data_IF_210361517314
#
_entry.id   IF_210361517314
#
_cell.length_a   1.000
_cell.length_b   1.000
_cell.length_c   1.000
_cell.angle_alpha   90.00
_cell.angle_beta   90.00
_cell.angle_gamma   90.00
#
_symmetry.space_group_name_H-M   'P 1'
#
loop_
_entity.id
_entity.type
_entity.pdbx_description
1 polymer ?
#
# COMPACT_ATOMS: atom_id res chain seq x y z
N UNK A 1 -23.65 -10.94 -21.14
CA UNK A 1 -24.66 -11.04 -20.52
C UNK A 1 -25.35 -10.13 -19.46
N UNK A 2 -26.23 -9.05 -20.15
CA UNK A 2 -26.20 -7.52 -19.07
C UNK A 2 -26.85 -8.73 -17.70
N UNK A 3 -26.86 -7.54 -16.50
CA UNK A 3 -27.03 -8.06 -15.34
C UNK A 3 -28.81 -7.79 -15.04
N UNK A 4 -29.11 -9.05 -14.82
CA UNK A 4 -30.89 -8.78 -14.87
C UNK A 4 -31.22 -7.50 -13.59
N UNK A 5 -32.24 -6.97 -13.29
CA UNK A 5 -32.81 -6.54 -12.27
C UNK A 5 -33.01 -7.52 -11.14
N UNK A 6 -33.32 -8.71 -11.25
CA UNK A 6 -32.84 -9.64 -9.79
C UNK A 6 -31.25 -9.43 -9.75
N UNK A 7 -30.20 -9.35 -10.52
CA UNK A 7 -28.88 -9.43 -10.00
C UNK A 7 -28.65 -7.97 -9.28
N UNK A 8 -29.19 -7.19 -9.41
CA UNK A 8 -29.17 -5.79 -9.11
C UNK A 8 -29.47 -5.59 -7.51
N UNK A 9 -30.78 -6.32 -7.87
CA UNK A 9 -31.64 -6.32 -5.91
C UNK A 9 -31.41 -7.09 -5.45
N UNK A 10 -30.33 -8.34 -5.49
CA UNK A 10 -30.00 -9.32 -5.02
C UNK A 10 -28.23 -8.83 -4.60
N UNK A 11 -27.69 -8.09 -5.06
CA UNK A 11 -26.43 -7.30 -5.26
C UNK A 11 -26.36 -6.25 -3.88
N UNK A 12 -27.67 -5.39 -4.32
CA UNK A 12 -28.47 -4.72 -3.27
C UNK A 12 -28.47 -4.77 -1.83
N UNK A 13 -29.44 -5.78 -2.08
CA UNK A 13 -29.56 -6.80 -0.46
C UNK A 13 -27.99 -7.13 0.35
N UNK A 14 -27.48 -7.84 0.02
CA UNK A 14 -26.59 -8.58 0.12
C UNK A 14 -25.87 -7.33 0.57
N UNK A 15 -25.44 -5.64 0.04
CA UNK A 15 -24.13 -5.33 0.61
C UNK A 15 -25.10 -4.46 1.40
N UNK A 16 -26.42 -3.95 1.66
CA UNK A 16 -26.79 -3.56 2.80
C UNK A 16 -27.15 -4.37 3.90
N UNK A 17 -27.28 -5.84 3.89
CA UNK A 17 -27.23 -6.58 4.93
C UNK A 17 -25.57 -6.73 5.25
N UNK A 18 -24.70 -7.03 4.49
CA UNK A 18 -22.90 -6.68 5.28
C UNK A 18 -22.60 -5.38 5.54
N UNK A 19 -23.54 -4.32 5.19
CA UNK A 19 -23.04 -3.52 6.12
C UNK A 19 -23.15 -2.81 7.39
N UNK A 20 -24.81 -3.65 7.19
CA UNK A 20 -25.29 -3.49 8.31
C UNK A 20 -24.52 -4.34 9.61
N UNK A 21 -23.98 -5.90 9.35
CA UNK A 21 -23.31 -6.77 9.94
C UNK A 21 -22.02 -6.29 10.18
N UNK A 22 -21.67 -5.14 9.50
CA UNK A 22 -20.38 -4.38 9.57
C UNK A 22 -20.34 -3.40 10.94
N UNK A 23 -21.77 -2.92 10.61
CA UNK A 23 -21.68 -1.58 11.88
C UNK A 23 -21.27 -1.90 13.27
N UNK A 24 -21.15 -2.97 14.02
CA UNK A 24 -20.58 -2.77 15.17
C UNK A 24 -19.12 -3.03 15.21
N UNK A 25 -18.45 -3.14 14.38
CA UNK A 25 -16.84 -2.65 13.83
C UNK A 25 -16.74 -1.44 13.14
N UNK A 26 -17.71 -0.95 13.18
CA UNK A 26 -17.14 0.99 12.88
C UNK A 26 -16.45 1.83 14.26
N UNK A 27 -17.23 1.40 15.24
CA UNK A 27 -15.90 2.34 16.27
C UNK A 27 -15.17 1.73 16.41
N UNK A 28 -15.13 0.71 16.67
CA UNK A 28 -13.46 -0.10 16.92
C UNK A 28 -12.40 0.08 15.74
N UNK A 29 -13.09 0.03 14.26
CA UNK A 29 -12.41 0.42 12.91
C UNK A 29 -12.05 2.34 13.25
N UNK A 30 -12.80 3.04 13.18
CA UNK A 30 -12.97 4.11 13.10
C UNK A 30 -12.02 5.14 14.76
N UNK A 31 -12.13 4.57 15.87
CA UNK A 31 -11.89 5.25 16.72
C UNK A 31 -10.50 4.93 16.90
N UNK A 32 -10.00 3.49 16.55
CA UNK A 32 -8.96 3.07 17.10
C UNK A 32 -7.61 4.00 17.43
N UNK A 33 -7.16 4.35 18.17
CA UNK A 33 -6.21 4.94 18.17
C UNK A 33 -4.94 5.02 17.22
N UNK A 34 -4.32 3.72 16.74
CA UNK A 34 -3.59 3.55 15.29
C UNK A 34 -4.15 3.99 14.15
N UNK A 35 -5.21 3.71 14.18
CA UNK A 35 -6.01 4.10 12.85
C UNK A 35 -5.78 5.47 12.68
N UNK A 36 -6.22 6.56 13.80
CA UNK A 36 -6.09 7.62 14.09
C UNK A 36 -4.43 8.30 13.31
N UNK A 37 -3.51 7.89 14.49
CA UNK A 37 -2.55 7.75 14.08
C UNK A 37 -2.08 7.82 12.65
N UNK A 38 -2.10 6.28 12.18
CA UNK A 38 -2.12 5.87 10.74
C UNK A 38 -2.49 7.49 9.66
N UNK A 39 -4.05 7.83 9.83
CA UNK A 39 -4.80 8.59 8.87
C UNK A 39 -3.94 9.75 9.33
N UNK A 40 -3.62 10.32 10.24
CA UNK A 40 -2.63 11.41 10.34
C UNK A 40 -1.22 11.38 9.47
N UNK A 41 -0.49 10.35 9.69
CA UNK A 41 0.71 10.21 9.11
C UNK A 41 0.31 10.38 7.80
N UNK A 42 -0.38 9.54 6.93
CA UNK A 42 -0.63 9.85 5.43
C UNK A 42 -1.33 10.98 4.77
N UNK A 43 -2.30 11.90 5.56
CA UNK A 43 -2.32 13.11 5.47
C UNK A 43 -1.74 14.21 5.91
N UNK A 44 -0.38 13.75 6.45
CA UNK A 44 1.44 14.62 6.03
C UNK A 44 1.77 14.25 4.77
N UNK A 45 1.65 13.08 4.24
CA UNK A 45 2.01 12.51 2.98
C UNK A 45 1.58 13.09 1.96
N UNK A 46 0.06 13.54 1.69
CA UNK A 46 -0.21 14.34 1.02
C UNK A 46 -0.28 15.44 -0.07
N UNK A 47 0.36 15.21 -0.93
CA UNK A 47 1.19 16.65 -1.55
C UNK A 47 2.47 16.82 -1.60
N UNK A 48 3.28 15.91 -0.62
CA UNK A 48 4.46 16.37 -0.19
C UNK A 48 5.55 15.93 -1.28
N UNK A 49 5.34 15.36 -2.08
CA UNK A 49 5.92 15.76 -3.53
C UNK A 49 5.35 16.06 -4.96
N UNK A 50 4.56 17.06 -4.51
CA UNK A 50 3.41 17.44 -5.73
C UNK A 50 4.74 18.48 -6.72
N UNK A 51 4.31 17.62 -7.90
CA UNK A 51 5.20 18.71 -9.34
C UNK A 51 6.72 17.67 -9.34
N UNK A 52 7.16 16.76 -7.99
CA UNK A 52 8.45 16.17 -8.82
C UNK A 52 8.06 14.75 -9.20
N UNK A 53 8.84 14.25 -10.22
CA UNK A 53 8.76 12.82 -10.83
C UNK A 53 8.90 11.54 -9.78
N UNK A 54 8.22 11.17 -9.53
CA UNK A 54 8.35 9.92 -8.92
C UNK A 54 8.37 8.50 -9.82
N UNK A 55 8.80 7.07 -8.99
CA UNK A 55 8.81 6.22 -9.73
C UNK A 55 8.10 5.25 -9.08
N UNK A 56 7.72 4.12 -9.34
CA UNK A 56 7.32 2.90 -8.73
C UNK A 56 8.11 1.77 -9.16
N UNK A 57 8.47 0.96 -8.34
CA UNK A 57 9.37 -0.34 -8.34
C UNK A 57 8.92 -1.05 -7.91
N UNK A 58 7.92 -1.81 -8.49
CA UNK A 58 7.27 -3.09 -8.64
C UNK A 58 8.15 -4.28 -8.38
N UNK A 59 7.86 -5.70 -8.25
CA UNK A 59 9.04 -6.89 -8.31
C UNK A 59 9.07 -8.07 -9.34
N UNK A 60 8.89 -7.39 -10.63
CA UNK A 60 9.03 -8.20 -11.90
C UNK A 60 10.21 -8.84 -12.39
N UNK A 61 10.67 -9.25 -12.65
CA UNK A 61 11.88 -9.82 -13.27
C UNK A 61 12.08 -9.05 -14.13
N UNK A 62 11.85 -8.12 -15.09
CA UNK A 62 12.39 -7.38 -15.79
C UNK A 62 13.07 -6.29 -15.32
N UNK A 63 13.48 -6.17 -14.02
CA UNK A 63 13.66 -5.25 -13.11
C UNK A 63 15.77 -5.72 -12.79
N UNK A 64 15.86 -6.74 -13.34
CA UNK A 64 16.93 -7.41 -13.66
C UNK A 64 17.85 -7.10 -14.56
N UNK A 65 16.94 -6.38 -15.98
CA UNK A 65 17.67 -6.37 -16.84
C UNK A 65 17.58 -4.94 -16.93
N UNK A 66 17.13 -3.75 -15.96
CA UNK A 66 16.57 -2.23 -16.20
C UNK A 66 18.21 -1.54 -15.48
N UNK A 67 18.63 -0.42 -16.13
CA UNK A 67 19.44 -0.08 -15.16
C UNK A 67 18.80 1.21 -14.17
N UNK A 68 18.78 0.65 -13.11
CA UNK A 68 18.13 1.26 -11.98
C UNK A 68 18.59 2.24 -11.10
N UNK A 69 20.50 2.12 -12.08
CA UNK A 69 21.24 2.83 -10.64
C UNK A 69 20.77 4.80 -11.40
N UNK A 70 20.10 4.82 -12.19
CA UNK A 70 19.64 6.03 -12.63
C UNK A 70 18.72 6.51 -11.98
N UNK A 71 18.08 5.84 -11.43
CA UNK A 71 16.67 6.35 -10.01
C UNK A 71 17.81 6.85 -8.72
N UNK A 72 18.78 6.75 -8.41
CA UNK A 72 19.22 7.10 -7.24
C UNK A 72 18.94 8.32 -7.25
N UNK A 73 19.07 9.07 -7.38
CA UNK A 73 18.21 10.38 -7.28
C UNK A 73 16.63 11.37 -7.63
N UNK A 74 16.28 9.96 -7.82
CA UNK A 74 14.64 10.33 -7.92
C UNK A 74 13.96 9.55 -7.03
N UNK A 75 12.36 10.35 -6.60
CA UNK A 75 11.63 9.63 -5.40
C UNK A 75 11.33 8.58 -6.00
N UNK A 76 11.28 7.66 -5.10
CA UNK A 76 10.77 5.73 -5.07
C UNK A 76 9.85 5.42 -4.52
N UNK A 77 9.09 4.71 -4.64
CA UNK A 77 7.50 3.87 -4.34
C UNK A 77 8.48 2.45 -4.40
N UNK A 78 8.93 1.80 -3.30
CA UNK A 78 9.71 0.62 -3.29
C UNK A 78 7.93 -0.12 -3.05
N UNK A 79 7.51 -1.10 -3.92
CA UNK A 79 6.37 -2.28 -3.25
C UNK A 79 6.79 -3.58 -3.04
N UNK A 80 6.24 -4.31 -1.64
CA UNK A 80 5.95 -5.17 -1.14
C UNK A 80 8.06 -5.65 -0.55
N UNK A 81 8.25 -6.46 -0.75
CA UNK A 81 9.78 -7.03 -0.54
C UNK A 81 10.96 -6.49 -1.19
N UNK A 82 10.84 -5.43 -1.93
CA UNK A 82 11.99 -4.80 -2.76
C UNK A 82 13.40 -4.33 -1.90
N UNK A 83 12.87 -4.21 -0.46
CA UNK A 83 14.10 -3.67 0.30
C UNK A 83 15.40 -4.98 -0.28
N UNK A 84 14.93 -6.30 -0.17
CA UNK A 84 15.95 -7.04 -0.32
C UNK A 84 17.33 -6.74 -1.45
N UNK A 85 16.20 -6.19 -2.42
CA UNK A 85 17.19 -5.56 -3.68
C UNK A 85 17.93 -4.59 -3.24
N UNK A 86 18.08 -4.07 -1.94
CA UNK A 86 18.98 -2.88 -1.71
C UNK A 86 20.36 -2.51 -1.92
N UNK A 87 20.67 -3.99 -1.56
CA UNK A 87 22.27 -4.22 -1.40
C UNK A 87 22.82 -4.41 -2.87
N UNK A 88 22.36 -4.55 -3.56
CA UNK A 88 21.99 -4.83 -5.09
C UNK A 88 22.21 -3.63 -5.96
N UNK A 89 20.90 -2.55 -5.63
CA UNK A 89 21.24 -1.23 -6.31
C UNK A 89 21.45 -0.37 -5.81
N UNK A 90 22.41 -0.52 -4.61
CA UNK A 90 23.13 0.67 -3.86
C UNK A 90 22.44 1.75 -3.26
N UNK A 91 21.25 1.90 -2.98
CA UNK A 91 20.52 3.21 -2.46
C UNK A 91 19.44 1.96 -2.14
N UNK A 92 18.90 2.81 -0.87
CA UNK A 92 16.87 2.53 -0.20
C UNK A 92 16.15 2.98 -1.38
N UNK A 93 14.95 2.32 -1.17
CA UNK A 93 13.72 3.53 -2.14
C UNK A 93 13.60 4.60 -0.94
N UNK A 94 12.81 5.83 -1.69
CA UNK A 94 12.25 7.17 -0.61
C UNK A 94 11.10 6.31 0.20
N UNK A 95 10.14 5.27 0.10
CA UNK A 95 9.30 5.02 0.56
C UNK A 95 8.72 3.51 0.00
N UNK A 96 8.00 2.86 1.11
CA UNK A 96 7.86 1.09 1.10
C UNK A 96 6.19 0.92 1.07
N UNK A 97 5.34 0.71 0.36
CA UNK A 97 4.24 0.28 0.21
C UNK A 97 4.38 -1.46 -0.11
N UNK A 98 3.39 -2.18 0.98
CA UNK A 98 2.81 -2.94 0.72
C UNK A 98 1.11 -2.85 1.06
N UNK A 99 0.32 -4.28 0.61
CA UNK A 99 -0.87 -3.74 0.77
C UNK A 99 -1.36 -5.52 0.71
N UNK A 100 -0.69 -6.24 0.72
CA UNK A 100 -0.94 -7.69 1.13
C UNK A 100 -0.47 -8.23 2.23
N UNK A 101 -1.71 -8.26 3.44
CA UNK A 101 -1.78 -8.95 4.49
C UNK A 101 -0.65 -9.77 4.98
N UNK A 102 -0.90 -11.15 4.01
CA UNK A 102 0.38 -12.57 4.21
C UNK A 102 2.36 -11.62 4.37
N UNK A 103 2.00 -10.79 3.78
CA UNK A 103 3.51 -10.46 3.26
C UNK A 103 3.89 -9.39 4.49
N UNK A 104 3.20 -8.66 4.78
CA UNK A 104 2.83 -7.51 5.91
C UNK A 104 3.13 -8.64 7.08
N UNK A 105 2.34 -9.32 7.55
CA UNK A 105 2.74 -10.34 8.74
C UNK A 105 3.69 -11.17 9.23
N UNK A 106 4.41 -11.62 7.91
CA UNK A 106 5.42 -12.72 7.81
C UNK A 106 7.04 -11.40 7.70
N UNK A 107 6.72 -10.57 7.16
CA UNK A 107 7.96 -9.45 7.16
C UNK A 107 7.67 -8.43 7.94
N UNK A 108 6.90 -8.11 8.75
CA UNK A 108 6.61 -6.92 9.72
C UNK A 108 7.73 -6.46 10.14
N UNK A 109 8.20 -7.26 10.68
CA UNK A 109 9.90 -6.81 11.79
C UNK A 109 11.03 -6.54 10.73
N UNK A 110 10.79 -7.16 9.51
CA UNK A 110 12.08 -6.68 8.45
C UNK A 110 12.07 -5.24 8.12
N UNK A 111 10.57 -5.03 7.74
CA UNK A 111 10.07 -3.93 7.27
C UNK A 111 10.33 -2.47 8.06
N UNK A 112 9.35 -3.07 9.35
CA UNK A 112 9.85 -2.10 10.91
C UNK A 112 11.33 -1.98 11.19
N UNK A 113 12.32 -2.22 10.56
CA UNK A 113 13.73 -2.49 10.63
C UNK A 113 14.34 -1.35 9.67
N UNK A 114 13.30 -1.01 8.78
CA UNK A 114 13.88 0.10 7.56
C UNK A 114 14.11 1.17 8.09
N UNK A 115 14.84 1.94 7.52
CA UNK A 115 14.91 3.72 8.18
C UNK A 115 13.98 4.61 6.73
N UNK A 116 12.70 3.86 6.62
CA UNK A 116 12.17 3.68 5.51
C UNK A 116 10.63 4.13 5.56
N UNK A 117 9.76 5.30 5.55
CA UNK A 117 8.45 5.54 5.66
C UNK A 117 7.95 4.51 4.91
#
# INVERSE_FOLDING_TARGET
MEPTLADFLLQTVKNAYDGIRRLPQLPSAYLHPWRRASIRRLAALKDARKGQRAFIIGNGPSLKQTDLSKLRNEFTFGLNRIYLMFPELGFPTSCLVSINDLVIEQCAAEMAALEIP
#
